data_IF_550109371130
#
_entry.id   IF_550109371130
#
_cell.length_a   1.000
_cell.length_b   1.000
_cell.length_c   1.000
_cell.angle_alpha   90.00
_cell.angle_beta   90.00
_cell.angle_gamma   90.00
#
_symmetry.space_group_name_H-M   'P 1'
#
loop_
_entity.id
_entity.type
_entity.pdbx_description
1 polymer ?
#
# COMPACT_ATOMS: atom_id res chain seq x y z
N UNK A 1 17.24 16.18 14.56
CA UNK A 1 17.76 14.88 13.78
C UNK A 1 17.80 13.95 14.98
N UNK A 2 17.94 14.02 16.07
CA UNK A 2 18.07 13.08 16.76
C UNK A 2 16.65 12.62 17.28
N UNK A 3 15.78 13.03 17.35
CA UNK A 3 13.37 12.73 17.88
C UNK A 3 13.67 11.51 16.33
N UNK A 4 14.13 12.11 14.90
CA UNK A 4 13.53 11.35 13.91
C UNK A 4 14.29 9.76 14.36
N UNK A 5 15.68 10.29 14.10
CA UNK A 5 16.58 8.66 14.38
C UNK A 5 16.59 7.86 15.39
N UNK A 6 16.23 8.85 16.78
CA UNK A 6 15.54 7.70 17.86
C UNK A 6 13.91 6.76 17.63
N UNK A 7 13.22 7.72 16.99
CA UNK A 7 11.66 6.80 16.66
C UNK A 7 12.08 6.11 15.26
N UNK A 8 12.48 6.01 14.75
CA UNK A 8 13.27 5.04 13.62
C UNK A 8 14.17 3.92 14.49
N UNK A 9 14.88 4.11 15.16
CA UNK A 9 15.72 3.08 15.68
C UNK A 9 14.51 2.59 16.93
N UNK A 10 13.43 3.20 17.82
CA UNK A 10 12.80 1.78 18.38
C UNK A 10 11.77 1.62 17.58
N UNK A 11 10.98 1.96 16.33
CA UNK A 11 10.34 1.38 15.25
C UNK A 11 11.17 0.09 14.97
N UNK A 12 12.29 0.44 14.42
CA UNK A 12 13.05 -1.02 14.47
C UNK A 12 13.34 -1.78 15.40
N UNK A 13 13.78 -1.43 16.43
CA UNK A 13 14.11 -2.60 17.44
C UNK A 13 13.07 -3.26 17.42
N UNK A 14 11.62 -2.71 17.41
CA UNK A 14 10.51 -3.54 17.65
C UNK A 14 10.13 -4.38 16.75
N UNK A 15 10.21 -3.83 15.46
CA UNK A 15 10.08 -5.25 14.27
C UNK A 15 10.75 -6.37 14.01
N UNK A 16 11.99 -5.73 14.53
CA UNK A 16 13.37 -6.97 14.38
C UNK A 16 12.96 -7.91 15.66
N UNK A 17 12.76 -7.44 16.96
CA UNK A 17 12.89 -8.52 17.97
C UNK A 17 11.39 -8.97 18.62
N UNK A 18 10.75 -8.56 17.68
CA UNK A 18 8.96 -9.08 17.83
C UNK A 18 8.33 -9.55 16.51
N UNK A 19 9.50 -9.85 15.72
CA UNK A 19 9.17 -10.43 14.17
C UNK A 19 9.21 -12.16 14.38
N UNK A 20 8.16 -12.57 13.91
CA UNK A 20 7.79 -14.72 13.44
C UNK A 20 9.39 -14.53 12.99
N UNK A 21 9.74 -14.34 12.08
CA UNK A 21 11.03 -14.49 11.60
C UNK A 21 12.08 -14.62 12.47
N UNK A 22 13.20 -15.68 12.02
CA UNK A 22 14.27 -15.40 12.75
C UNK A 22 15.45 -13.71 12.35
N UNK A 23 15.62 -13.25 13.28
CA UNK A 23 16.26 -11.88 12.79
C UNK A 23 17.63 -12.37 12.16
N UNK A 24 18.33 -13.05 12.09
CA UNK A 24 19.40 -13.28 11.53
C UNK A 24 19.05 -13.63 9.57
N UNK A 25 17.37 -14.05 9.60
CA UNK A 25 17.03 -14.36 8.15
C UNK A 25 15.89 -13.43 7.97
N UNK A 26 15.92 -12.06 8.43
CA UNK A 26 15.18 -10.55 7.79
C UNK A 26 15.64 -9.97 6.57
N UNK A 27 16.64 -10.31 6.35
CA UNK A 27 17.20 -9.79 4.99
C UNK A 27 17.53 -10.81 3.95
N UNK A 28 17.37 -11.91 4.24
CA UNK A 28 17.67 -13.38 3.14
C UNK A 28 16.64 -13.16 1.75
N UNK A 29 15.68 -12.16 2.16
CA UNK A 29 14.77 -12.42 0.91
C UNK A 29 13.94 -13.50 0.05
N UNK A 30 14.01 -14.12 1.38
CA UNK A 30 13.49 -15.56 1.36
C UNK A 30 11.81 -15.63 1.98
N UNK A 31 11.73 -14.58 3.27
CA UNK A 31 10.98 -14.58 3.89
C UNK A 31 9.61 -13.94 3.11
N UNK A 32 8.08 -14.46 3.33
CA UNK A 32 6.79 -13.97 2.57
C UNK A 32 5.89 -13.45 4.34
N UNK A 33 5.74 -12.63 4.45
CA UNK A 33 5.87 -11.82 5.82
C UNK A 33 4.02 -11.85 5.59
N UNK A 34 3.06 -11.29 4.52
CA UNK A 34 2.40 -11.85 4.35
C UNK A 34 1.36 -13.79 4.39
N UNK A 35 2.59 -14.22 4.15
CA UNK A 35 1.86 -15.90 4.85
C UNK A 35 2.10 -16.12 6.24
N UNK A 36 3.27 -15.61 7.04
CA UNK A 36 3.02 -15.14 8.27
C UNK A 36 1.73 -14.42 9.06
N UNK A 37 1.28 -13.68 8.26
CA UNK A 37 -0.03 -12.92 8.94
C UNK A 37 -0.76 -13.97 8.44
N UNK A 38 -1.08 -14.35 7.32
CA UNK A 38 -2.12 -14.99 6.78
C UNK A 38 -2.05 -16.34 7.54
N UNK A 39 -1.25 -17.02 7.89
CA UNK A 39 -1.42 -18.47 9.34
C UNK A 39 -2.01 -17.93 10.44
N UNK A 40 -1.52 -16.52 10.36
CA UNK A 40 -1.49 -16.00 12.08
C UNK A 40 -0.12 -16.41 13.14
N UNK A 41 1.04 -16.51 12.49
CA UNK A 41 1.94 -16.81 12.87
C UNK A 41 2.09 -15.27 13.44
N UNK A 42 2.06 -14.12 12.91
CA UNK A 42 2.26 -12.55 12.46
C UNK A 42 0.81 -11.75 13.22
N UNK A 43 0.81 -10.93 14.06
CA UNK A 43 -0.40 -9.97 14.47
C UNK A 43 -0.28 -8.93 13.62
N UNK A 44 1.11 -8.12 13.37
CA UNK A 44 0.78 -6.95 12.72
C UNK A 44 1.99 -7.33 11.44
N UNK A 45 1.55 -6.15 9.73
CA UNK A 45 2.22 -6.79 8.52
C UNK A 45 2.26 -5.46 8.00
N UNK A 46 3.25 -4.86 8.07
CA UNK A 46 3.71 -3.63 7.35
C UNK A 46 3.90 -3.87 6.20
N UNK A 47 2.80 -2.96 5.19
CA UNK A 47 3.08 -3.09 4.03
C UNK A 47 1.68 -2.20 3.20
N UNK A 48 1.17 -2.35 1.79
CA UNK A 48 0.07 -1.31 1.49
C UNK A 48 -1.43 -1.84 1.59
N UNK A 49 -2.00 -1.27 0.64
CA UNK A 49 -3.61 -1.71 0.76
C UNK A 49 -3.66 -2.70 -0.25
N UNK A 50 -2.91 -2.38 -0.74
CA UNK A 50 -2.68 -3.79 -2.12
C UNK A 50 -2.76 -5.34 -1.69
N UNK A 51 -2.33 -5.51 -0.13
CA UNK A 51 -2.24 -6.58 0.26
C UNK A 51 -3.54 -7.15 0.71
N UNK A 52 -4.46 -6.28 1.38
CA UNK A 52 -5.70 -7.01 1.18
C UNK A 52 -6.42 -8.28 0.72
N UNK A 53 -5.92 -8.41 -0.49
CA UNK A 53 -6.46 -9.90 -0.96
C UNK A 53 -5.21 -10.74 -0.70
N UNK A 54 -3.80 -10.76 -0.32
CA UNK A 54 -2.80 -11.31 -0.48
C UNK A 54 -2.33 -12.38 0.68
N UNK A 55 -3.27 -11.11 2.06
CA UNK A 55 -2.84 -11.59 3.64
C UNK A 55 -3.97 -12.38 4.07
N UNK A 56 -5.32 -12.61 3.69
CA UNK A 56 -6.44 -13.37 3.25
C UNK A 56 -6.73 -14.44 2.36
N UNK A 57 -7.25 -15.24 2.61
CA UNK A 57 -7.40 -15.95 2.01
C UNK A 57 -8.77 -16.98 1.59
N UNK A 58 -9.27 -17.17 0.97
CA UNK A 58 -10.43 -17.57 0.84
C UNK A 58 -9.97 -19.17 0.75
N UNK A 59 -8.95 -19.41 -0.01
CA UNK A 59 -8.76 -20.84 -0.30
C UNK A 59 -7.57 -21.66 -0.77
N UNK A 60 -6.35 -21.02 -1.04
CA UNK A 60 -5.58 -21.79 -2.05
C UNK A 60 -3.92 -22.10 -1.43
N UNK A 61 -4.32 -21.27 -0.67
CA UNK A 61 -2.41 -20.85 0.36
C UNK A 61 -2.41 -21.66 1.92
N UNK A 62 -3.71 -22.39 2.14
CA UNK A 62 -3.83 -22.74 3.30
C UNK A 62 -3.66 -21.59 4.64
N UNK A 63 -4.06 -20.37 4.57
CA UNK A 63 -4.38 -19.03 5.41
C UNK A 63 -5.49 -19.48 6.27
N UNK A 64 -5.39 -19.10 6.89
CA UNK A 64 -6.26 -19.07 8.13
C UNK A 64 -7.44 -18.02 8.67
N UNK A 65 -6.65 -16.76 8.16
CA UNK A 65 -7.02 -15.40 8.57
C UNK A 65 -8.48 -15.17 7.21
N UNK A 66 -9.22 -14.59 7.88
CA UNK A 66 -10.20 -13.98 6.88
C UNK A 66 -10.39 -12.37 6.52
N UNK A 67 -10.55 -12.22 4.76
CA UNK A 67 -10.53 -10.35 4.65
C UNK A 67 -11.36 -9.84 6.00
N UNK A 68 -12.63 -10.03 6.57
CA UNK A 68 -13.35 -9.70 7.61
C UNK A 68 -12.68 -9.63 9.14
N UNK A 69 -11.82 -9.93 8.68
CA UNK A 69 -10.40 -10.10 10.34
C UNK A 69 -9.42 -8.85 10.17
N UNK A 70 -9.38 -8.69 9.24
CA UNK A 70 -8.21 -7.27 9.15
C UNK A 70 -8.45 -6.33 8.94
N UNK A 71 -7.89 -4.91 9.64
CA UNK A 71 -7.88 -3.89 9.56
C UNK A 71 -6.59 -3.51 9.50
N UNK A 72 -6.56 -2.16 8.77
CA UNK A 72 -5.41 -1.38 8.36
C UNK A 72 -5.23 0.14 9.76
N UNK A 73 -3.96 0.44 9.90
CA UNK A 73 -3.79 1.21 10.96
C UNK A 73 -2.23 2.15 10.56
N UNK A 74 -2.55 3.54 10.85
CA UNK A 74 -0.96 4.00 10.84
C UNK A 74 0.30 3.18 11.59
N UNK A 75 1.48 3.79 10.96
CA UNK A 75 2.31 3.17 11.61
C UNK A 75 2.70 4.49 12.84
N UNK A 76 3.20 4.15 13.61
CA UNK A 76 3.06 5.63 14.82
C UNK A 76 4.91 5.58 14.76
N UNK A 77 5.03 6.71 14.28
CA UNK A 77 6.47 7.36 14.48
C UNK A 77 7.08 7.98 16.05
N UNK A 78 5.70 8.13 16.73
CA UNK A 78 5.75 9.39 17.79
C UNK A 78 6.36 10.50 17.85
N UNK A 79 5.93 11.32 16.62
CA UNK A 79 6.11 12.13 16.26
C UNK A 79 4.90 13.59 16.36
N UNK A 80 3.50 12.61 15.92
CA UNK A 80 2.91 13.50 16.09
C UNK A 80 1.17 12.26 15.97
N UNK A 81 0.88 12.70 16.75
CA UNK A 81 0.24 10.73 16.95
C UNK A 81 -1.32 11.75 17.22
N UNK A 82 -1.83 12.93 17.51
CA UNK A 82 -2.96 13.34 17.53
C UNK A 82 -3.40 13.20 16.21
N UNK A 83 -2.72 13.10 14.85
CA UNK A 83 -3.36 13.93 13.68
C UNK A 83 -2.68 12.88 12.59
N UNK A 84 -1.76 11.55 12.97
CA UNK A 84 -1.10 10.20 12.41
C UNK A 84 -2.65 9.65 11.25
N UNK A 85 -2.54 9.91 9.61
CA UNK A 85 -3.23 9.19 9.05
C UNK A 85 -1.92 8.13 7.93
N UNK A 86 -2.62 7.56 7.24
CA UNK A 86 -1.73 6.68 6.77
C UNK A 86 -0.85 7.50 5.59
N UNK A 87 0.14 6.43 5.56
CA UNK A 87 0.94 6.76 4.27
C UNK A 87 0.47 6.81 2.51
N UNK A 88 0.42 7.57 1.76
CA UNK A 88 -0.41 7.57 1.12
C UNK A 88 0.32 8.68 -0.27
N UNK A 89 0.44 7.48 -1.33
CA UNK A 89 0.67 8.26 -2.52
C UNK A 89 0.52 8.14 -3.83
N UNK A 90 0.64 8.36 -5.05
CA UNK A 90 0.46 7.90 -5.97
C UNK A 90 1.41 6.94 -6.62
N UNK A 91 2.01 5.63 -6.92
CA UNK A 91 2.88 5.07 -7.58
C UNK A 91 2.60 4.88 -8.66
N UNK A 92 1.90 4.09 -9.50
CA UNK A 92 1.37 3.97 -10.65
C UNK A 92 0.55 4.65 -11.48
N UNK A 93 0.83 5.25 -12.91
CA UNK A 93 0.48 6.27 -13.60
C UNK A 93 0.56 5.33 -15.07
N UNK A 94 -0.62 5.88 -15.41
CA UNK A 94 -0.19 5.75 -17.32
C UNK A 94 0.23 6.67 -18.02
N UNK A 95 0.95 6.46 -18.71
CA UNK A 95 1.88 7.38 -19.32
C UNK A 95 1.82 7.38 -20.87
N UNK A 96 1.22 8.27 -21.19
CA UNK A 96 0.89 8.56 -22.71
C UNK A 96 2.34 9.22 -23.14
N UNK A 97 2.76 8.23 -24.41
CA UNK A 97 4.04 8.97 -25.17
C UNK A 97 2.98 10.34 -25.80
N UNK A 98 3.58 11.42 -25.54
CA UNK A 98 3.84 12.27 -26.22
C UNK A 98 4.26 12.29 -27.62
N UNK A 99 5.64 11.73 -28.59
CA UNK A 99 5.73 11.65 -29.13
C UNK A 99 5.18 10.37 -30.42
N UNK A 100 3.75 9.96 -29.79
CA UNK A 100 3.13 8.82 -30.65
C UNK A 100 2.42 9.96 -31.92
N UNK A 101 1.51 9.51 -32.98
CA UNK A 101 1.17 9.83 -33.77
C UNK A 101 -0.37 10.51 -33.13
N UNK A 102 -0.75 11.71 -33.08
CA UNK A 102 -1.66 12.47 -32.88
C UNK A 102 -2.99 11.52 -32.35
N UNK A 103 -3.37 10.88 -33.43
CA UNK A 103 -4.28 9.80 -33.24
C UNK A 103 -4.59 8.78 -32.73
N UNK A 104 -3.06 8.15 -32.37
CA UNK A 104 -3.30 7.31 -30.70
C UNK A 104 -2.83 7.67 -30.10
N UNK A 105 -2.24 9.23 -29.97
CA UNK A 105 -2.57 9.73 -28.04
C UNK A 105 -4.05 9.88 -28.36
N UNK A 106 -4.73 10.47 -28.92
CA UNK A 106 -6.14 10.63 -28.90
C UNK A 106 -7.25 9.36 -28.62
N UNK A 107 -7.12 8.00 -29.06
CA UNK A 107 -7.76 6.62 -28.97
C UNK A 107 -7.45 6.71 -27.57
N UNK A 108 -6.03 6.46 -27.19
CA UNK A 108 -5.21 6.18 -25.82
C UNK A 108 -6.25 7.00 -24.80
N UNK A 109 -6.28 8.19 -24.78
CA UNK A 109 -6.81 9.43 -23.96
C UNK A 109 -8.47 9.04 -23.95
N UNK A 110 -9.33 8.83 -25.35
CA UNK A 110 -10.27 8.33 -25.10
C UNK A 110 -10.86 6.93 -24.32
N UNK A 111 -9.68 5.77 -24.72
CA UNK A 111 -9.69 4.43 -23.91
C UNK A 111 -9.62 5.02 -22.66
N UNK A 112 -8.91 5.36 -21.58
CA UNK A 112 -8.25 5.85 -20.63
C UNK A 112 -9.80 6.37 -20.24
N UNK A 113 -10.20 7.48 -20.64
CA UNK A 113 -11.80 7.68 -20.57
C UNK A 113 -12.76 6.77 -20.31
N UNK A 114 -13.06 6.34 -21.21
CA UNK A 114 -13.93 5.00 -21.02
C UNK A 114 -13.54 4.04 -20.07
N UNK A 115 -12.74 3.59 -19.61
CA UNK A 115 -11.98 2.91 -18.59
C UNK A 115 -12.69 3.59 -17.46
N UNK A 116 -12.65 4.36 -17.01
CA UNK A 116 -12.43 5.67 -15.57
C UNK A 116 -13.95 5.99 -15.44
N UNK A 117 -14.89 6.24 -16.82
CA UNK A 117 -16.41 6.35 -16.92
C UNK A 117 -17.17 5.45 -16.96
N UNK A 118 -16.70 4.70 -17.96
CA UNK A 118 -17.98 3.66 -18.17
C UNK A 118 -18.13 2.52 -17.50
N UNK A 119 -19.88 1.78 -17.46
CA UNK A 119 -19.89 0.78 -16.21
C UNK A 119 -18.95 -0.62 -16.41
N UNK A 120 -18.89 -1.01 -17.61
CA UNK A 120 -18.02 -1.86 -18.02
C UNK A 120 -16.69 -1.47 -17.63
N UNK A 121 -15.73 -0.55 -17.47
CA UNK A 121 -14.40 -0.37 -17.05
C UNK A 121 -14.38 -0.25 -15.68
N UNK A 122 -15.35 0.60 -14.98
CA UNK A 122 -15.36 0.90 -13.63
C UNK A 122 -15.85 -0.87 -13.23
N UNK A 123 -16.28 -1.43 -13.19
CA UNK A 123 -16.54 -2.77 -13.25
C UNK A 123 -15.23 -3.51 -12.93
N UNK A 124 -14.52 -3.28 -14.51
CA UNK A 124 -13.45 -4.23 -14.56
C UNK A 124 -12.63 -3.99 -13.41
N UNK A 125 -12.25 -2.67 -13.20
CA UNK A 125 -11.09 -1.86 -12.27
C UNK A 125 -11.62 -2.47 -11.09
N UNK A 126 -12.84 -1.75 -10.26
CA UNK A 126 -13.13 -2.99 -8.79
C UNK A 126 -13.44 -3.80 -8.44
N UNK A 127 -14.38 -4.99 -9.67
CA UNK A 127 -14.93 -5.90 -9.52
C UNK A 127 -14.30 -7.24 -9.60
N UNK A 128 -13.69 -7.00 -10.86
CA UNK A 128 -12.80 -8.06 -11.80
C UNK A 128 -11.20 -7.78 -11.57
N UNK A 129 -10.57 -7.18 -10.73
CA UNK A 129 -9.65 -6.30 -10.98
C UNK A 129 -9.22 -6.27 -9.47
N UNK A 130 -10.00 -5.70 -8.28
CA UNK A 130 -10.14 -5.56 -6.92
C UNK A 130 -9.22 -4.37 -6.81
N UNK A 131 -9.05 -3.74 -7.69
CA UNK A 131 -8.51 -2.48 -7.18
C UNK A 131 -9.14 -1.39 -7.01
N UNK A 132 -8.57 -0.12 -6.16
CA UNK A 132 -9.29 1.14 -6.26
C UNK A 132 -8.69 1.78 -6.67
N UNK A 133 -9.93 3.16 -7.73
CA UNK A 133 -9.14 4.26 -8.39
C UNK A 133 -9.55 5.60 -7.79
N UNK A 134 -8.53 6.43 -7.24
CA UNK A 134 -9.17 7.46 -6.74
C UNK A 134 -9.36 9.07 -7.75
N UNK A 135 -10.63 8.35 -8.54
CA UNK A 135 -11.83 9.37 -9.60
C UNK A 135 -12.96 9.34 -8.63
N UNK A 136 -13.56 10.17 -8.86
CA UNK A 136 -15.00 10.91 -8.49
C UNK A 136 -15.79 9.72 -8.80
N UNK A 137 -15.53 9.32 -10.09
CA UNK A 137 -17.00 8.52 -10.56
C UNK A 137 -16.65 6.57 -10.40
N UNK A 138 -15.61 6.57 -9.28
CA UNK A 138 -15.98 5.23 -8.29
C UNK A 138 -16.73 5.41 -7.17
N UNK A 139 -18.11 5.66 -7.43
CA UNK A 139 -18.75 5.84 -6.71
C UNK A 139 -20.14 4.70 -6.20
N UNK A 140 -20.54 4.76 -5.02
CA UNK A 140 -21.92 3.43 -4.86
C UNK A 140 -21.44 2.09 -5.55
N UNK A 141 -22.10 1.06 -6.54
CA UNK A 141 -21.40 0.12 -7.29
C UNK A 141 -19.57 -0.41 -7.64
N UNK A 142 -19.31 0.66 -7.67
CA UNK A 142 -17.75 0.80 -8.20
C UNK A 142 -17.17 0.73 -7.10
N UNK A 143 -17.42 1.60 -5.69
CA UNK A 143 -16.73 1.97 -4.56
C UNK A 143 -15.81 0.96 -4.19
N UNK A 144 -14.63 1.04 -3.58
CA UNK A 144 -13.57 0.05 -3.56
C UNK A 144 -13.92 -1.31 -2.49
N UNK A 145 -14.21 -2.33 -2.53
CA UNK A 145 -14.54 -3.28 -1.88
C UNK A 145 -13.24 -3.76 -0.40
N UNK A 146 -11.59 -3.35 -1.14
CA UNK A 146 -10.84 -3.72 -0.38
C UNK A 146 -11.00 -2.61 0.72
N UNK A 147 -10.99 -3.21 1.82
CA UNK A 147 -11.37 -2.42 3.43
C UNK A 147 -9.74 -2.09 3.67
N UNK A 148 -9.09 -1.93 3.49
CA UNK A 148 -7.63 -1.56 3.69
C UNK A 148 -7.61 0.09 3.07
N UNK A 149 -8.54 0.07 2.01
CA UNK A 149 -8.52 1.24 0.93
C UNK A 149 -9.60 2.52 1.68
N UNK A 150 -10.70 1.79 2.11
CA UNK A 150 -11.46 2.37 3.19
C UNK A 150 -11.32 3.33 4.45
N UNK A 151 -10.45 2.37 4.98
CA UNK A 151 -9.68 3.33 6.10
C UNK A 151 -8.84 4.58 6.21
N UNK A 152 -8.26 4.51 4.75
CA UNK A 152 -7.58 6.07 4.58
C UNK A 152 -9.04 6.92 4.16
N UNK A 153 -9.95 6.71 4.39
CA UNK A 153 -11.14 7.38 3.76
C UNK A 153 -11.80 7.86 4.73
N UNK A 154 -11.79 7.11 5.85
CA UNK A 154 -12.34 7.11 7.18
C UNK A 154 -11.68 8.00 8.20
N UNK A 155 -9.89 7.33 8.07
CA UNK A 155 -9.16 8.77 8.66
C UNK A 155 -9.41 9.71 8.23
N UNK A 156 -9.32 10.46 7.32
CA UNK A 156 -9.58 11.34 6.32
C UNK A 156 -11.24 12.32 7.12
N UNK A 157 -11.71 11.61 7.02
CA UNK A 157 -12.71 12.28 7.89
C UNK A 157 -12.87 12.29 9.38
N UNK A 158 -11.95 11.83 10.13
CA UNK A 158 -11.88 12.04 11.64
C UNK A 158 -10.98 13.09 11.82
N UNK A 159 -10.14 13.96 10.56
CA UNK A 159 -9.93 14.84 10.44
C UNK A 159 -7.96 14.39 10.06
N UNK A 160 -7.89 13.33 10.15
CA UNK A 160 -6.35 12.57 10.19
C UNK A 160 -5.92 12.89 9.06
N UNK A 161 -4.08 13.65 9.54
CA UNK A 161 -3.69 13.68 8.12
C UNK A 161 -2.49 13.05 7.70
N UNK A 162 -3.15 12.56 6.38
CA UNK A 162 -1.98 11.72 5.41
C UNK A 162 -0.85 12.31 5.63
N UNK A 163 0.36 11.45 5.71
CA UNK A 163 1.86 11.55 5.14
C UNK A 163 2.05 11.31 3.74
N UNK A 164 2.36 12.21 2.57
CA UNK A 164 2.55 12.10 1.56
C UNK A 164 3.87 11.15 1.25
N UNK A 165 4.21 10.45 0.64
CA UNK A 165 5.24 9.48 0.08
C UNK A 165 6.51 10.33 -0.78
N UNK A 166 7.68 10.37 -0.66
CA UNK A 166 8.39 11.20 -1.45
C UNK A 166 9.34 10.49 -2.30
N UNK A 167 8.86 9.56 -2.80
CA UNK A 167 9.63 8.23 -3.20
C UNK A 167 10.47 9.43 -5.10
N UNK A 168 9.41 10.03 -5.54
CA UNK A 168 9.35 10.52 -6.74
C UNK A 168 10.04 11.76 -6.00
N UNK A 169 10.95 12.66 -5.27
CA UNK A 169 11.77 13.20 -5.22
C UNK A 169 12.89 12.68 -4.71
N UNK A 170 13.28 11.42 -4.62
CA UNK A 170 14.24 10.89 -3.87
C UNK A 170 15.00 10.36 -5.11
N UNK A 171 16.40 10.94 -5.71
CA UNK A 171 17.13 10.23 -6.74
C UNK A 171 17.58 9.10 -6.56
N UNK A 172 17.79 7.68 -7.49
CA UNK A 172 17.55 6.25 -7.51
C UNK A 172 17.24 6.10 -6.23
N UNK A 173 15.89 5.78 -5.68
CA UNK A 173 15.56 6.02 -4.52
C UNK A 173 15.39 4.25 -4.04
N UNK A 174 15.88 3.12 -4.52
CA UNK A 174 16.08 1.88 -4.52
C UNK A 174 17.77 1.86 -4.20
N UNK A 175 18.29 2.15 -4.96
CA UNK A 175 20.03 2.43 -4.42
C UNK A 175 19.88 3.15 -2.84
N UNK A 176 19.32 4.16 -2.84
CA UNK A 176 19.56 5.21 -1.93
C UNK A 176 19.25 3.97 -0.05
N UNK A 177 17.69 3.42 -0.93
CA UNK A 177 17.29 2.74 0.37
C UNK A 177 18.19 1.61 0.79
N UNK A 178 18.78 0.89 -0.41
CA UNK A 178 19.70 -0.34 -0.27
C UNK A 178 20.85 0.31 0.75
N UNK A 179 21.42 1.08 0.27
CA UNK A 179 22.91 1.87 1.09
C UNK A 179 22.37 2.19 2.36
N UNK A 180 21.27 2.70 2.77
CA UNK A 180 21.31 3.56 4.09
C UNK A 180 20.43 1.81 5.02
N UNK A 181 19.53 0.96 4.31
CA UNK A 181 19.56 -0.16 5.57
C UNK A 181 20.94 -0.93 5.53
N UNK A 182 21.63 -1.14 4.67
CA UNK A 182 22.82 -2.33 4.74
C UNK A 182 24.05 -2.14 5.79
N UNK A 183 24.22 -1.20 6.35
CA UNK A 183 24.57 -1.44 7.86
C UNK A 183 23.86 -1.55 9.16
N UNK A 184 22.78 -1.92 8.94
CA UNK A 184 21.47 -1.87 9.99
C UNK A 184 20.58 -3.60 10.08
N UNK A 185 21.21 -4.17 9.19
CA UNK A 185 21.51 -5.67 8.55
C UNK A 185 23.00 -6.34 8.87
#
# INVERSE_FOLDING_TARGET
>A
TGKYMDNFKRVWDMYTNTSAADKATLDSGSLNAESELGMEEAVFYQNGDWEYASCADDNESGYTVKQSDLSMMPIYFGVDDANEGLAVGTENHWTVNAKADQKDIDATLEFLNWVITSDDGRDAIVNKMGLSAPFDTFTGDYESKNAFANVASELAKEGKTSVAWSFNATPSVDDWRADFLAPLT
#
